data_IF_511019766221
#
_entry.id   IF_511019766221
#
_cell.length_a   1.000
_cell.length_b   1.000
_cell.length_c   1.000
_cell.angle_alpha   90.00
_cell.angle_beta   90.00
_cell.angle_gamma   90.00
#
_symmetry.space_group_name_H-M   'P 1'
#
loop_
_entity.id
_entity.type
_entity.pdbx_description
1 polymer ?
#
# COMPACT_ATOMS: atom_id res chain seq x y z
N UNK A 1 -17.37 -7.22 -2.46
CA UNK A 1 -15.56 -6.45 -1.90
C UNK A 1 -14.93 -7.63 -0.69
N UNK A 2 -13.61 -7.62 -1.49
CA UNK A 2 -12.26 -8.76 -0.52
C UNK A 2 -12.38 -8.20 1.03
N UNK A 3 -12.12 -9.55 1.79
CA UNK A 3 -12.02 -9.15 2.76
C UNK A 3 -10.76 -9.91 3.27
N UNK A 4 -9.74 -8.72 3.57
CA UNK A 4 -8.55 -9.17 4.24
C UNK A 4 -8.39 -8.86 5.76
N UNK A 5 -7.66 -9.67 5.91
CA UNK A 5 -6.81 -9.44 7.31
C UNK A 5 -6.13 -8.76 7.56
N UNK A 6 -5.40 -7.80 8.82
CA UNK A 6 -4.26 -6.38 8.27
C UNK A 6 -3.39 -7.31 7.83
N UNK A 7 -2.52 -8.68 8.09
CA UNK A 7 -1.73 -9.29 7.85
C UNK A 7 -1.36 -9.65 6.21
N UNK A 8 -2.89 -10.36 5.67
CA UNK A 8 -2.87 -10.32 4.19
C UNK A 8 -3.14 -8.97 3.09
N UNK A 9 -3.58 -7.65 4.10
CA UNK A 9 -4.03 -7.01 3.34
C UNK A 9 -2.27 -5.92 3.10
N UNK A 10 -1.50 -6.27 3.95
CA UNK A 10 -0.21 -5.64 4.03
C UNK A 10 0.89 -6.55 3.05
N UNK A 11 0.04 -7.71 2.96
CA UNK A 11 1.63 -9.05 1.94
C UNK A 11 0.84 -8.57 0.94
N UNK A 12 -0.69 -8.05 0.49
CA UNK A 12 -1.31 -7.69 -0.95
C UNK A 12 -0.62 -6.65 -1.54
N UNK A 13 -0.40 -5.47 -0.43
CA UNK A 13 -0.13 -4.25 -0.93
C UNK A 13 1.56 -4.48 -0.91
N UNK A 14 2.40 -5.22 -0.40
CA UNK A 14 3.74 -5.11 -1.16
C UNK A 14 3.62 -6.23 -2.29
N UNK A 15 3.16 -7.10 -2.46
CA UNK A 15 2.83 -7.78 -3.66
C UNK A 15 2.34 -6.92 -5.11
N UNK A 16 1.46 -5.96 -4.99
CA UNK A 16 1.14 -4.90 -5.81
C UNK A 16 2.58 -4.05 -6.20
N UNK A 17 2.95 -3.63 -4.92
CA UNK A 17 4.50 -2.27 -5.11
C UNK A 17 5.23 -3.73 -6.18
N UNK A 18 5.62 -4.44 -5.83
CA UNK A 18 6.37 -5.29 -6.17
C UNK A 18 6.39 -5.64 -8.07
N UNK A 19 5.18 -5.03 -8.45
CA UNK A 19 5.06 -5.79 -10.24
C UNK A 19 4.43 -3.64 -10.38
N UNK A 20 4.54 -2.86 -9.75
CA UNK A 20 4.26 -1.21 -9.98
C UNK A 20 5.49 -0.51 -9.28
N UNK A 21 6.29 0.37 -9.53
CA UNK A 21 7.28 1.20 -8.95
C UNK A 21 6.48 2.34 -7.64
N UNK A 22 5.58 2.50 -7.81
CA UNK A 22 4.53 3.54 -6.71
C UNK A 22 3.36 3.15 -7.08
N UNK A 23 2.37 3.56 -6.11
CA UNK A 23 0.89 3.88 -6.51
C UNK A 23 0.28 4.83 -5.18
N UNK A 24 -0.70 5.07 -5.78
CA UNK A 24 -1.71 5.69 -5.19
C UNK A 24 -2.44 4.98 -3.60
N UNK A 25 -2.77 4.76 -2.54
CA UNK A 25 -3.55 4.76 -1.40
C UNK A 25 -5.06 3.80 -2.06
N UNK A 26 -5.12 5.01 -2.98
CA UNK A 26 -6.66 4.81 -3.68
C UNK A 26 -6.37 3.54 -5.21
N UNK A 27 -5.59 4.04 -5.33
CA UNK A 27 -5.38 2.66 -6.96
C UNK A 27 -5.04 1.48 -6.13
N UNK A 28 -4.20 1.46 -4.93
CA UNK A 28 -4.00 0.21 -4.42
C UNK A 28 -5.25 -0.34 -3.69
N UNK A 29 -6.46 0.14 -3.25
CA UNK A 29 -7.82 -0.02 -2.34
C UNK A 29 -8.41 -0.28 -3.47
N UNK A 30 -8.37 -0.16 -4.93
CA UNK A 30 -9.60 -0.91 -6.20
C UNK A 30 -9.03 -1.27 -7.10
N UNK A 31 -7.12 -1.93 -6.45
CA UNK A 31 -6.59 -3.05 -7.47
C UNK A 31 -7.35 -4.47 -6.30
N UNK A 32 -7.08 -4.07 -4.69
CA UNK A 32 -7.79 -4.74 -4.23
C UNK A 32 -9.47 -4.96 -3.57
N UNK A 33 -9.53 -4.21 -4.15
CA UNK A 33 -11.34 -4.25 -3.87
C UNK A 33 -11.46 -4.01 -2.53
N UNK A 34 -10.65 -3.16 -1.95
CA UNK A 34 -10.55 -3.00 -0.33
C UNK A 34 -11.19 -1.14 -0.06
N UNK A 35 -11.93 -0.82 0.82
CA UNK A 35 -11.60 0.34 1.53
C UNK A 35 -10.52 1.56 1.58
N UNK A 36 -10.60 2.37 1.34
CA UNK A 36 -9.40 3.24 1.17
C UNK A 36 -8.68 3.40 2.02
N UNK A 37 -9.84 3.39 3.31
CA UNK A 37 -9.05 3.63 5.00
C UNK A 37 -8.69 2.16 5.26
N UNK A 38 -8.74 1.18 5.20
CA UNK A 38 -7.94 -0.45 5.30
C UNK A 38 -6.41 0.11 4.79
N UNK A 39 -6.84 0.53 3.97
CA UNK A 39 -5.72 0.45 2.64
C UNK A 39 -4.55 1.63 3.48
N UNK A 40 -5.01 2.61 4.01
CA UNK A 40 -4.44 3.51 4.77
C UNK A 40 -3.71 3.19 5.72
N UNK A 41 -4.06 2.34 6.67
CA UNK A 41 -4.22 1.57 8.17
C UNK A 41 -2.98 1.12 7.53
N UNK A 42 -3.03 -0.50 7.01
CA UNK A 42 -1.72 -1.24 6.33
C UNK A 42 -0.78 -0.37 5.79
N UNK A 43 -0.89 0.69 5.40
CA UNK A 43 0.40 1.04 4.36
C UNK A 43 1.29 1.76 5.46
N UNK A 44 0.26 2.25 6.56
CA UNK A 44 0.98 3.00 7.86
C UNK A 44 1.94 2.10 8.68
N UNK A 45 1.21 1.07 9.01
CA UNK A 45 1.79 -0.24 9.48
C UNK A 45 2.77 -0.59 9.10
N UNK A 46 3.38 -0.93 7.44
CA UNK A 46 4.28 -0.70 6.48
C UNK A 46 5.35 0.18 6.78
N UNK A 47 4.77 1.20 6.65
CA UNK A 47 5.68 2.27 6.80
C UNK A 47 6.82 2.40 8.10
N UNK A 48 5.76 2.44 9.17
CA UNK A 48 6.28 2.12 10.40
C UNK A 48 7.41 1.01 10.69
N UNK A 49 7.20 -0.01 9.92
CA UNK A 49 7.89 -1.18 10.15
C UNK A 49 9.16 -0.98 8.64
N UNK A 50 9.18 -0.23 8.26
CA UNK A 50 10.60 -0.05 6.91
C UNK A 50 9.89 -0.52 5.83
N UNK A 51 9.09 -1.21 5.71
CA UNK A 51 8.72 -1.87 4.39
C UNK A 51 7.96 -1.29 3.44
N UNK A 52 7.61 0.09 3.62
CA UNK A 52 6.81 0.61 2.07
C UNK A 52 7.98 2.49 2.86
N UNK A 53 7.69 3.35 1.63
CA UNK A 53 8.03 4.58 1.50
C UNK A 53 7.19 5.53 0.86
N UNK A 54 7.02 6.29 1.59
CA UNK A 54 6.09 7.67 1.04
C UNK A 54 6.66 8.80 0.18
N UNK A 55 6.30 8.68 -0.79
CA UNK A 55 6.86 9.42 -2.26
C UNK A 55 6.00 10.77 -2.06
N UNK A 56 6.59 12.06 -2.46
CA UNK A 56 5.49 13.27 -2.70
C UNK A 56 5.86 13.32 -3.95
N UNK A 57 5.22 13.56 -5.53
CA UNK A 57 5.85 14.23 -6.38
C UNK A 57 4.68 14.99 -7.05
N UNK A 58 4.06 15.84 -6.24
CA UNK A 58 3.06 16.55 -6.55
C UNK A 58 1.56 15.77 -5.80
N UNK A 59 1.79 14.75 -5.63
CA UNK A 59 0.54 13.73 -4.90
C UNK A 59 1.31 12.23 -3.95
N UNK A 60 0.85 11.72 -3.08
CA UNK A 60 0.92 11.00 -2.31
C UNK A 60 1.43 10.24 -2.93
N UNK A 61 2.32 9.03 -2.90
CA UNK A 61 2.55 8.13 -3.53
C UNK A 61 3.42 6.98 -2.49
N UNK A 62 2.78 5.72 -2.53
CA UNK A 62 3.53 4.10 -1.61
C UNK A 62 4.52 3.66 -2.64
N UNK A 63 5.53 3.68 -2.14
CA UNK A 63 6.94 3.20 -2.72
C UNK A 63 7.31 2.17 -1.79
N UNK A 64 8.04 1.01 -2.58
CA UNK A 64 9.00 0.16 -1.86
C UNK A 64 10.64 0.96 -1.70
N UNK A 65 10.65 0.56 -0.23
CA UNK A 65 12.06 1.17 0.14
C UNK A 65 13.12 0.57 -1.07
N UNK A 66 13.45 1.75 -1.07
CA UNK A 66 15.26 1.18 -1.98
C UNK A 66 15.97 0.95 -1.05
N UNK A 67 16.85 -0.25 -1.64
CA UNK A 67 17.82 -1.05 -0.37
C UNK A 67 18.93 -0.19 -1.03
#
# INVERSE_FOLDING_TARGET
>A
MAEYTQEELQAKILEVLTTKDKMKNKEIATILDVKKKDVDVAVNALAMEGKVEFLYLGTSYVTLPKA
#
